data_IF_046720414000
#
_entry.id   IF_046720414000
#
_cell.length_a   1.000
_cell.length_b   1.000
_cell.length_c   1.000
_cell.angle_alpha   90.00
_cell.angle_beta   90.00
_cell.angle_gamma   90.00
#
_symmetry.space_group_name_H-M   'P 1'
#
loop_
_entity.id
_entity.type
_entity.pdbx_description
1 polymer ?
2 non-polymer ?
3 non-polymer ?
4 water ?
#
# COMPACT_ATOMS: atom_id res chain seq x y z
N UNK A 19 18.31 -2.81 6.12
CA UNK A 19 16.97 -3.35 5.92
C UNK A 19 16.96 -4.27 4.69
N UNK A 20 16.26 -5.41 4.83
CA UNK A 20 16.12 -6.39 3.75
C UNK A 20 14.71 -6.97 3.75
N UNK A 21 14.20 -7.25 2.55
CA UNK A 21 12.81 -7.66 2.35
C UNK A 21 12.78 -8.92 1.49
N UNK A 22 12.09 -9.95 1.97
CA UNK A 22 12.06 -11.24 1.30
C UNK A 22 10.61 -11.60 0.97
N UNK A 23 10.40 -12.15 -0.23
CA UNK A 23 9.07 -12.54 -0.71
C UNK A 23 9.05 -14.05 -0.88
N UNK A 24 8.23 -14.72 -0.06
CA UNK A 24 8.05 -16.15 -0.19
C UNK A 24 6.81 -16.34 -1.06
N UNK A 25 7.01 -16.83 -2.28
CA UNK A 25 6.01 -16.86 -3.34
C UNK A 25 6.12 -18.11 -4.20
N UNK A 26 4.99 -18.51 -4.78
CA UNK A 26 4.99 -19.48 -5.87
C UNK A 26 5.20 -18.85 -7.24
N UNK A 27 4.86 -17.58 -7.44
CA UNK A 27 4.99 -16.93 -8.74
C UNK A 27 6.04 -15.83 -8.68
N UNK A 28 7.29 -16.19 -8.38
CA UNK A 28 8.34 -15.16 -8.25
C UNK A 28 8.58 -14.35 -9.51
N UNK A 29 8.33 -14.92 -10.69
CA UNK A 29 8.43 -14.16 -11.94
C UNK A 29 7.49 -12.96 -11.94
N UNK A 30 6.37 -13.06 -11.24
CA UNK A 30 5.39 -11.98 -11.19
C UNK A 30 5.96 -10.71 -10.59
N UNK A 31 7.08 -10.81 -9.86
CA UNK A 31 7.76 -9.66 -9.29
C UNK A 31 8.76 -9.00 -10.23
N UNK A 32 8.86 -9.48 -11.47
CA UNK A 32 9.89 -8.99 -12.40
C UNK A 32 9.84 -7.48 -12.61
N UNK A 33 8.74 -6.99 -13.17
CA UNK A 33 8.67 -5.59 -13.47
C UNK A 33 8.88 -4.74 -12.24
N UNK A 34 8.20 -5.10 -11.16
CA UNK A 34 8.22 -4.24 -9.97
C UNK A 34 9.63 -4.15 -9.40
N UNK A 35 10.29 -5.29 -9.25
CA UNK A 35 11.59 -5.31 -8.59
C UNK A 35 12.66 -4.65 -9.45
N UNK A 36 12.56 -4.78 -10.77
CA UNK A 36 13.62 -4.29 -11.64
C UNK A 36 13.40 -2.86 -12.10
N UNK A 37 12.33 -2.18 -11.67
CA UNK A 37 11.98 -0.90 -12.27
C UNK A 37 11.48 0.08 -11.21
N UNK A 38 11.73 1.36 -11.47
CA UNK A 38 11.23 2.46 -10.65
C UNK A 38 11.93 2.51 -9.30
N UNK A 39 11.20 2.87 -8.25
CA UNK A 39 11.81 3.28 -6.98
C UNK A 39 12.56 2.13 -6.33
N UNK A 40 11.97 0.93 -6.35
CA UNK A 40 12.65 -0.21 -5.74
C UNK A 40 13.94 -0.54 -6.49
N UNK A 41 13.92 -0.44 -7.83
CA UNK A 41 15.14 -0.70 -8.59
C UNK A 41 16.25 0.27 -8.20
N UNK A 42 15.91 1.54 -7.98
CA UNK A 42 16.91 2.51 -7.52
C UNK A 42 17.35 2.21 -6.10
N UNK A 43 16.40 2.00 -5.19
CA UNK A 43 16.73 1.87 -3.77
C UNK A 43 17.60 0.64 -3.50
N UNK A 44 17.33 -0.47 -4.20
CA UNK A 44 18.16 -1.66 -4.04
C UNK A 44 19.62 -1.33 -4.32
N UNK A 45 19.86 -0.53 -5.36
CA UNK A 45 21.21 -0.22 -5.80
C UNK A 45 21.97 0.69 -4.84
N UNK A 46 21.25 1.51 -4.07
CA UNK A 46 21.87 2.43 -3.12
C UNK A 46 22.39 1.74 -1.87
N UNK A 47 22.44 0.40 -1.84
CA UNK A 47 22.79 -0.34 -0.63
C UNK A 47 21.89 0.03 0.54
N UNK A 48 20.62 0.31 0.25
CA UNK A 48 19.62 0.60 1.28
C UNK A 48 18.83 -0.62 1.72
N UNK A 49 18.60 -1.58 0.82
CA UNK A 49 17.84 -2.77 1.16
C UNK A 49 18.21 -3.90 0.21
N UNK A 50 18.16 -5.12 0.72
CA UNK A 50 18.34 -6.33 -0.08
C UNK A 50 16.98 -7.00 -0.26
N UNK A 51 16.69 -7.43 -1.48
CA UNK A 51 15.43 -8.04 -1.84
C UNK A 51 15.69 -9.44 -2.38
N UNK A 52 14.91 -10.41 -1.93
CA UNK A 52 15.01 -11.77 -2.43
C UNK A 52 13.63 -12.31 -2.73
N UNK A 53 13.54 -13.11 -3.80
CA UNK A 53 12.31 -13.72 -4.27
C UNK A 53 12.48 -15.23 -4.18
N UNK A 54 11.91 -15.86 -3.15
CA UNK A 54 12.14 -17.27 -2.86
C UNK A 54 10.87 -18.04 -3.19
N UNK A 55 11.03 -19.22 -3.79
CA UNK A 55 9.91 -20.05 -4.22
C UNK A 55 9.64 -21.17 -3.21
N UNK A 56 8.35 -21.35 -2.87
CA UNK A 56 7.94 -22.44 -1.98
C UNK A 56 8.44 -23.79 -2.48
N UNK A 57 8.16 -24.09 -3.75
CA UNK A 57 8.39 -25.44 -4.27
C UNK A 57 9.82 -25.89 -4.02
N UNK A 58 10.76 -24.95 -4.00
CA UNK A 58 12.14 -25.30 -3.75
C UNK A 58 12.32 -26.01 -2.41
N UNK A 59 11.45 -25.72 -1.44
CA UNK A 59 11.59 -26.27 -0.09
C UNK A 59 10.64 -27.42 0.17
N UNK A 60 9.92 -27.88 -0.85
CA UNK A 60 9.03 -29.02 -0.70
C UNK A 60 9.81 -30.21 -0.20
N UNK A 61 9.27 -30.90 0.81
CA UNK A 61 9.93 -32.10 1.33
C UNK A 61 10.02 -33.16 0.24
N UNK A 62 8.92 -33.37 -0.49
CA UNK A 62 8.81 -34.40 -1.52
C UNK A 62 8.71 -33.85 -2.94
N UNK A 63 8.26 -32.61 -3.12
CA UNK A 63 8.10 -31.89 -4.39
C UNK A 63 7.01 -32.48 -5.29
N UNK A 64 6.39 -33.61 -4.90
CA UNK A 64 5.25 -34.19 -5.61
C UNK A 64 3.91 -33.92 -4.92
N UNK A 65 3.77 -34.22 -3.62
CA UNK A 65 2.68 -33.67 -2.81
C UNK A 65 3.23 -32.54 -1.92
N UNK A 66 3.51 -31.40 -2.57
CA UNK A 66 4.37 -30.38 -2.00
C UNK A 66 3.66 -29.04 -1.93
N UNK A 67 4.19 -28.20 -1.04
CA UNK A 67 3.72 -26.85 -0.70
C UNK A 67 2.35 -26.88 -0.04
N UNK A 68 1.40 -27.68 -0.54
CA UNK A 68 0.06 -27.76 0.06
C UNK A 68 -0.49 -29.18 -0.01
N UNK A 69 -1.57 -29.41 0.73
CA UNK A 69 -2.16 -30.74 0.85
C UNK A 69 -3.59 -30.59 1.38
N UNK A 70 -4.31 -31.70 1.46
CA UNK A 70 -5.71 -31.66 1.88
C UNK A 70 -5.81 -31.28 3.37
N UNK A 71 -6.90 -30.63 3.77
CA UNK A 71 -7.04 -30.26 5.18
C UNK A 71 -7.58 -31.40 6.02
N UNK A 72 -6.97 -31.60 7.19
CA UNK A 72 -7.56 -32.52 8.16
C UNK A 72 -8.97 -32.10 8.53
N UNK A 73 -9.86 -33.09 8.57
CA UNK A 73 -11.25 -32.84 8.88
C UNK A 73 -12.07 -32.32 7.72
N UNK A 74 -11.57 -32.45 6.51
CA UNK A 74 -12.28 -31.91 5.37
C UNK A 74 -12.24 -30.41 5.30
N UNK A 75 -12.46 -29.89 4.11
CA UNK A 75 -12.32 -28.46 3.88
C UNK A 75 -12.60 -28.17 2.43
N UNK A 76 -12.84 -26.89 2.16
CA UNK A 76 -13.22 -26.46 0.83
C UNK A 76 -12.05 -26.57 -0.14
N UNK A 77 -10.87 -26.15 0.27
CA UNK A 77 -9.74 -26.20 -0.62
C UNK A 77 -8.48 -26.80 -0.02
N UNK A 78 -7.36 -26.65 -0.72
CA UNK A 78 -6.07 -27.14 -0.28
C UNK A 78 -5.44 -26.14 0.68
N UNK A 79 -4.51 -26.63 1.49
CA UNK A 79 -3.94 -25.86 2.59
C UNK A 79 -2.43 -25.87 2.48
N UNK A 80 -1.82 -24.68 2.58
CA UNK A 80 -0.36 -24.56 2.59
C UNK A 80 0.23 -25.36 3.74
N UNK A 81 1.20 -26.21 3.43
CA UNK A 81 1.82 -27.10 4.41
C UNK A 81 2.85 -26.33 5.25
N UNK A 82 3.05 -26.72 6.51
CA UNK A 82 4.03 -25.99 7.33
C UNK A 82 5.47 -26.23 6.92
N UNK A 83 5.81 -27.44 6.49
CA UNK A 83 7.18 -27.89 6.27
C UNK A 83 7.94 -26.91 5.38
N UNK A 84 7.54 -26.76 4.11
CA UNK A 84 8.30 -25.84 3.25
C UNK A 84 8.44 -24.48 3.86
N UNK A 85 7.43 -24.00 4.61
CA UNK A 85 7.46 -22.62 5.08
C UNK A 85 8.47 -22.44 6.21
N UNK A 86 8.49 -23.35 7.19
CA UNK A 86 9.50 -23.25 8.24
C UNK A 86 10.91 -23.39 7.67
N UNK A 87 11.10 -24.29 6.70
CA UNK A 87 12.41 -24.43 6.07
C UNK A 87 12.83 -23.13 5.41
N UNK A 88 11.91 -22.46 4.70
CA UNK A 88 12.23 -21.18 4.09
C UNK A 88 12.66 -20.17 5.15
N UNK A 89 11.86 -20.03 6.21
CA UNK A 89 12.24 -19.09 7.26
C UNK A 89 13.61 -19.44 7.84
N UNK A 90 13.90 -20.74 7.97
CA UNK A 90 15.15 -21.17 8.59
C UNK A 90 16.37 -20.60 7.85
N UNK A 91 16.44 -20.80 6.54
CA UNK A 91 17.61 -20.37 5.79
C UNK A 91 17.52 -18.93 5.32
N UNK A 92 16.39 -18.25 5.54
CA UNK A 92 16.34 -16.81 5.32
C UNK A 92 16.85 -16.01 6.51
N UNK A 93 17.40 -16.71 7.51
CA UNK A 93 18.04 -16.09 8.67
C UNK A 93 17.03 -15.30 9.51
N UNK A 94 15.77 -15.73 9.48
CA UNK A 94 14.73 -15.05 10.23
C UNK A 94 15.08 -15.07 11.72
N UNK A 95 14.87 -13.94 12.39
CA UNK A 95 15.17 -13.81 13.82
C UNK A 95 13.90 -13.39 14.56
N UNK A 96 14.00 -13.26 15.88
CA UNK A 96 12.85 -12.82 16.67
C UNK A 96 12.58 -11.33 16.49
N UNK A 97 13.57 -10.57 15.98
CA UNK A 97 13.34 -9.19 15.62
C UNK A 97 12.72 -9.05 14.23
N UNK A 98 12.75 -10.10 13.42
CA UNK A 98 12.19 -10.06 12.07
C UNK A 98 10.68 -9.90 12.12
N UNK A 99 10.11 -9.32 11.04
CA UNK A 99 8.66 -9.20 10.89
C UNK A 99 8.24 -10.13 9.76
N UNK A 100 7.44 -11.15 10.10
CA UNK A 100 6.99 -12.20 9.20
C UNK A 100 5.53 -11.90 8.89
N UNK A 101 5.27 -11.26 7.76
CA UNK A 101 3.92 -10.80 7.44
C UNK A 101 3.26 -11.83 6.54
N UNK A 102 2.04 -12.20 6.91
CA UNK A 102 1.22 -13.08 6.10
C UNK A 102 0.18 -12.24 5.39
N UNK A 103 0.20 -12.22 4.06
CA UNK A 103 -0.87 -11.65 3.25
C UNK A 103 -2.07 -12.58 3.36
N UNK A 104 -3.12 -12.14 4.04
CA UNK A 104 -4.33 -12.94 4.08
C UNK A 104 -5.54 -12.03 4.00
N UNK A 105 -6.65 -12.53 3.47
CA UNK A 105 -7.83 -11.67 3.25
C UNK A 105 -8.38 -11.08 4.53
N UNK A 106 -8.28 -11.80 5.64
CA UNK A 106 -8.89 -11.29 6.85
C UNK A 106 -7.85 -10.71 7.80
N UNK A 107 -6.67 -10.36 7.29
CA UNK A 107 -5.72 -9.62 8.07
C UNK A 107 -6.16 -8.18 8.28
N UNK A 108 -5.43 -7.49 9.16
CA UNK A 108 -5.70 -6.09 9.41
C UNK A 108 -5.52 -5.26 8.14
N UNK A 109 -6.48 -4.42 7.77
CA UNK A 109 -6.24 -3.53 6.62
C UNK A 109 -4.95 -2.73 6.81
N UNK A 110 -4.12 -2.75 5.77
CA UNK A 110 -2.87 -2.00 5.75
C UNK A 110 -3.14 -0.51 5.89
N UNK A 111 -2.21 0.19 6.53
CA UNK A 111 -2.43 1.59 6.86
C UNK A 111 -1.10 2.33 6.91
N UNK A 112 -1.19 3.66 6.89
CA UNK A 112 -0.01 4.50 6.99
C UNK A 112 0.76 4.25 8.29
N UNK A 113 0.06 4.16 9.42
CA UNK A 113 0.80 3.93 10.65
C UNK A 113 1.54 2.61 10.59
N UNK A 114 0.96 1.61 9.90
CA UNK A 114 1.68 0.34 9.75
C UNK A 114 2.85 0.48 8.78
N UNK A 115 2.71 1.30 7.73
CA UNK A 115 3.83 1.52 6.82
C UNK A 115 5.04 2.09 7.57
N UNK A 116 4.80 3.03 8.49
CA UNK A 116 5.87 3.58 9.31
C UNK A 116 6.47 2.50 10.20
N UNK A 117 5.62 1.79 10.96
CA UNK A 117 6.14 0.77 11.87
C UNK A 117 7.03 -0.22 11.13
N UNK A 118 6.61 -0.66 9.95
CA UNK A 118 7.40 -1.64 9.20
C UNK A 118 8.64 -1.04 8.55
N UNK A 119 8.56 0.22 8.08
CA UNK A 119 9.77 0.85 7.56
C UNK A 119 10.88 0.89 8.61
N UNK A 120 10.51 0.98 9.90
CA UNK A 120 11.45 0.98 11.02
C UNK A 120 11.99 -0.41 11.36
N UNK A 121 11.78 -1.40 10.49
CA UNK A 121 12.18 -2.77 10.77
C UNK A 121 13.28 -3.21 9.82
N UNK A 122 14.20 -4.01 10.33
CA UNK A 122 15.36 -4.44 9.56
C UNK A 122 14.98 -5.51 8.55
N UNK A 123 14.42 -6.62 9.01
CA UNK A 123 14.12 -7.78 8.18
C UNK A 123 12.61 -7.94 8.08
N UNK A 124 12.10 -8.07 6.86
CA UNK A 124 10.68 -8.32 6.63
C UNK A 124 10.55 -9.50 5.69
N UNK A 125 9.64 -10.42 6.03
CA UNK A 125 9.38 -11.61 5.23
C UNK A 125 7.89 -11.64 4.91
N UNK A 126 7.55 -11.49 3.63
CA UNK A 126 6.17 -11.62 3.18
C UNK A 126 5.90 -13.06 2.80
N UNK A 127 4.85 -13.62 3.40
CA UNK A 127 4.31 -14.89 2.95
C UNK A 127 3.13 -14.56 2.04
N UNK A 128 3.31 -14.83 0.75
CA UNK A 128 2.36 -14.54 -0.31
C UNK A 128 1.71 -15.85 -0.73
N UNK A 129 0.40 -15.86 -0.87
CA UNK A 129 -0.25 -17.10 -1.27
C UNK A 129 -1.67 -16.87 -1.73
N UNK A 130 -2.22 -17.90 -2.37
CA UNK A 130 -3.60 -17.89 -2.87
C UNK A 130 -4.50 -18.83 -2.09
N UNK A 131 -3.97 -19.47 -1.08
CA UNK A 131 -4.58 -20.69 -0.59
C UNK A 131 -5.90 -20.41 0.11
N UNK A 132 -6.81 -21.35 -0.02
CA UNK A 132 -8.01 -21.26 0.78
C UNK A 132 -7.68 -21.25 2.27
N UNK A 133 -6.49 -21.73 2.64
CA UNK A 133 -6.07 -21.76 4.03
C UNK A 133 -4.59 -22.03 4.20
N UNK A 134 -4.10 -21.71 5.39
CA UNK A 134 -2.70 -21.81 5.76
C UNK A 134 -2.62 -22.68 7.02
N UNK A 135 -1.68 -23.63 7.06
CA UNK A 135 -1.55 -24.47 8.24
C UNK A 135 -1.40 -23.59 9.47
N UNK A 136 -2.24 -23.82 10.48
CA UNK A 136 -2.28 -22.94 11.64
C UNK A 136 -0.93 -22.86 12.34
N UNK A 137 -0.13 -23.92 12.29
CA UNK A 137 1.17 -23.91 12.95
C UNK A 137 2.09 -22.82 12.37
N UNK A 138 1.94 -22.54 11.07
CA UNK A 138 2.65 -21.42 10.45
C UNK A 138 2.26 -20.12 11.13
N UNK A 139 0.96 -19.92 11.35
CA UNK A 139 0.48 -18.67 11.91
C UNK A 139 0.89 -18.54 13.37
N UNK A 140 0.82 -19.64 14.14
CA UNK A 140 1.07 -19.49 15.56
C UNK A 140 2.56 -19.34 15.88
N UNK A 141 3.45 -19.89 15.06
CA UNK A 141 4.86 -19.92 15.42
C UNK A 141 5.80 -19.19 14.47
N UNK A 142 5.34 -18.68 13.33
CA UNK A 142 6.19 -17.90 12.44
C UNK A 142 5.66 -16.50 12.21
N UNK A 143 4.38 -16.38 11.89
CA UNK A 143 3.81 -15.12 11.47
C UNK A 143 3.78 -14.16 12.65
N UNK A 144 4.31 -12.96 12.44
CA UNK A 144 4.20 -11.90 13.44
C UNK A 144 3.11 -10.90 13.11
N UNK A 145 2.60 -10.93 11.87
CA UNK A 145 1.71 -9.90 11.36
C UNK A 145 0.88 -10.53 10.26
N UNK A 146 -0.41 -10.24 10.23
CA UNK A 146 -1.28 -10.64 9.14
C UNK A 146 -1.95 -9.38 8.60
N UNK A 147 -1.82 -9.13 7.30
CA UNK A 147 -2.27 -7.85 6.75
C UNK A 147 -3.01 -8.11 5.45
N UNK A 148 -4.08 -7.35 5.20
CA UNK A 148 -4.86 -7.37 3.99
C UNK A 148 -4.79 -6.02 3.30
N UNK A 149 -5.32 -5.96 2.09
CA UNK A 149 -5.53 -4.72 1.35
C UNK A 149 -6.94 -4.12 1.50
N UNK A 150 -7.91 -4.83 2.07
CA UNK A 150 -9.26 -4.30 2.15
C UNK A 150 -10.31 -5.36 1.87
N UNK A 151 -11.57 -4.94 2.03
CA UNK A 151 -12.71 -5.85 2.10
C UNK A 151 -12.87 -6.68 0.84
N UNK A 152 -12.26 -6.27 -0.25
CA UNK A 152 -12.43 -6.97 -1.50
C UNK A 152 -11.52 -8.21 -1.57
N UNK A 153 -11.75 -8.99 -2.62
CA UNK A 153 -11.19 -10.32 -2.78
C UNK A 153 -10.19 -10.29 -3.92
N UNK A 154 -8.95 -10.69 -3.61
CA UNK A 154 -7.86 -10.77 -4.57
C UNK A 154 -7.51 -12.23 -4.83
N UNK A 155 -6.75 -12.45 -5.90
CA UNK A 155 -6.33 -13.79 -6.29
C UNK A 155 -5.20 -14.33 -5.43
N UNK A 156 -4.37 -13.47 -4.86
CA UNK A 156 -3.18 -13.92 -4.18
C UNK A 156 -2.51 -12.78 -3.44
N UNK A 157 -1.34 -13.05 -2.90
CA UNK A 157 -0.74 -12.11 -1.98
C UNK A 157 0.35 -11.24 -2.58
N UNK A 158 0.74 -11.53 -3.83
CA UNK A 158 1.90 -10.90 -4.42
C UNK A 158 1.68 -9.42 -4.67
N UNK A 159 0.63 -9.06 -5.41
CA UNK A 159 0.34 -7.64 -5.62
C UNK A 159 0.19 -6.90 -4.31
N UNK A 160 -0.59 -7.39 -3.34
CA UNK A 160 -0.58 -6.73 -2.03
C UNK A 160 0.81 -6.64 -1.41
N UNK A 161 1.63 -7.70 -1.53
CA UNK A 161 2.97 -7.60 -0.94
C UNK A 161 3.78 -6.50 -1.63
N UNK A 162 3.74 -6.44 -2.96
CA UNK A 162 4.44 -5.39 -3.68
C UNK A 162 3.90 -4.00 -3.31
N UNK A 163 2.58 -3.87 -3.21
CA UNK A 163 2.02 -2.55 -2.90
C UNK A 163 2.48 -2.10 -1.53
N UNK A 164 2.41 -3.00 -0.53
CA UNK A 164 2.88 -2.65 0.81
C UNK A 164 4.35 -2.31 0.79
N UNK A 165 5.13 -3.01 -0.04
CA UNK A 165 6.56 -2.72 -0.12
C UNK A 165 6.80 -1.31 -0.59
N UNK A 166 6.04 -0.88 -1.61
CA UNK A 166 6.14 0.48 -2.12
C UNK A 166 5.97 1.49 -1.00
N UNK A 167 4.89 1.37 -0.24
CA UNK A 167 4.63 2.38 0.79
C UNK A 167 5.68 2.34 1.89
N UNK A 168 6.19 1.15 2.22
CA UNK A 168 7.22 1.00 3.24
C UNK A 168 8.56 1.56 2.76
N UNK A 169 8.95 1.24 1.51
CA UNK A 169 10.28 1.60 1.04
C UNK A 169 10.43 3.13 0.95
N UNK A 170 9.45 3.81 0.38
CA UNK A 170 9.58 5.27 0.30
C UNK A 170 9.68 5.90 1.68
N UNK A 171 9.22 5.21 2.73
CA UNK A 171 9.32 5.72 4.09
C UNK A 171 10.63 5.35 4.77
N UNK A 172 11.45 4.53 4.12
CA UNK A 172 12.78 4.22 4.67
C UNK A 172 13.73 5.38 4.39
N UNK A 173 14.48 5.85 5.38
CA UNK A 173 15.38 6.99 5.17
C UNK A 173 16.41 6.70 4.09
N UNK A 174 16.66 7.70 3.24
CA UNK A 174 17.63 7.56 2.18
C UNK A 174 17.08 7.10 0.85
N UNK A 175 15.78 6.93 0.73
CA UNK A 175 15.19 6.45 -0.51
C UNK A 175 14.48 7.61 -1.21
N UNK A 188 -1.77 16.86 5.16
CA UNK A 188 -3.12 17.31 4.79
C UNK A 188 -3.57 18.44 5.71
N UNK A 189 -4.32 19.40 5.18
CA UNK A 189 -4.94 20.44 5.99
C UNK A 189 -6.39 20.12 6.33
N UNK A 190 -6.86 18.91 6.05
CA UNK A 190 -8.23 18.56 6.28
C UNK A 190 -9.15 18.86 5.12
N UNK A 191 -8.60 19.26 3.96
CA UNK A 191 -9.38 19.65 2.80
C UNK A 191 -8.89 18.92 1.55
N UNK A 192 -9.78 18.78 0.59
CA UNK A 192 -9.38 18.24 -0.69
C UNK A 192 -8.43 19.21 -1.39
N UNK A 193 -7.67 18.69 -2.36
CA UNK A 193 -6.64 19.50 -2.98
C UNK A 193 -7.25 20.50 -3.97
N UNK A 194 -6.51 21.49 -4.25
CA UNK A 194 -6.89 22.53 -5.20
C UNK A 194 -6.63 22.08 -6.62
N UNK A 195 -7.42 22.55 -7.57
CA UNK A 195 -7.20 22.19 -8.97
C UNK A 195 -5.87 22.73 -9.46
N UNK A 196 -5.20 21.94 -10.29
CA UNK A 196 -3.91 22.33 -10.81
C UNK A 196 -3.97 22.32 -12.33
N UNK A 197 -3.26 23.26 -12.96
CA UNK A 197 -3.24 23.28 -14.41
C UNK A 197 -1.82 23.56 -14.92
N UNK A 198 -1.57 23.15 -16.18
CA UNK A 198 -0.28 23.39 -16.82
C UNK A 198 -0.50 23.71 -18.32
N UNK A 199 0.60 23.87 -19.07
CA UNK A 199 0.50 24.26 -20.49
C UNK A 199 -0.30 23.20 -21.25
N UNK A 200 -1.08 23.60 -22.26
CA UNK A 200 -1.30 24.96 -22.76
C UNK A 200 -2.39 25.69 -21.98
N UNK A 201 -2.46 27.01 -22.16
CA UNK A 201 -3.47 27.82 -21.49
C UNK A 201 -4.86 27.49 -22.02
N UNK A 202 -4.98 27.28 -23.31
CA UNK A 202 -6.25 27.00 -23.95
C UNK A 202 -6.08 25.73 -24.74
N UNK A 203 -7.07 24.85 -24.65
CA UNK A 203 -6.94 23.51 -25.22
C UNK A 203 -8.32 22.92 -25.44
N UNK A 204 -8.73 22.81 -26.71
CA UNK A 204 -10.07 22.33 -27.04
C UNK A 204 -11.14 23.23 -26.39
N UNK A 205 -10.87 24.54 -26.39
CA UNK A 205 -11.75 25.50 -25.77
C UNK A 205 -11.71 25.54 -24.26
N UNK A 206 -10.88 24.71 -23.64
CA UNK A 206 -10.84 24.54 -22.18
C UNK A 206 -9.72 25.41 -21.64
N UNK A 207 -10.08 26.43 -20.90
CA UNK A 207 -9.18 27.53 -20.64
C UNK A 207 -8.74 27.50 -19.17
N UNK A 208 -7.43 27.56 -18.94
CA UNK A 208 -6.88 27.66 -17.58
C UNK A 208 -7.46 28.89 -16.88
N UNK A 209 -7.79 28.84 -15.58
CA UNK A 209 -8.27 30.04 -14.92
C UNK A 209 -7.25 31.16 -15.00
N UNK A 210 -7.74 32.35 -15.40
CA UNK A 210 -6.88 33.48 -15.65
C UNK A 210 -6.06 33.84 -14.44
N UNK A 211 -6.62 33.68 -13.22
CA UNK A 211 -5.92 34.16 -12.03
C UNK A 211 -4.56 33.51 -11.94
N UNK A 212 -4.44 32.23 -12.37
CA UNK A 212 -3.17 31.53 -12.27
C UNK A 212 -2.10 32.11 -13.19
N UNK A 213 -2.47 32.92 -14.18
CA UNK A 213 -1.44 33.54 -15.02
C UNK A 213 -1.16 34.98 -14.63
N UNK A 214 -1.79 35.47 -13.58
CA UNK A 214 -1.78 36.91 -13.30
C UNK A 214 -0.54 37.34 -12.54
N UNK A 215 0.20 36.42 -11.92
CA UNK A 215 1.36 36.81 -11.13
C UNK A 215 1.06 37.38 -9.76
N UNK A 216 -0.21 37.47 -9.36
CA UNK A 216 -0.61 37.96 -8.05
C UNK A 216 -0.73 36.76 -7.10
N UNK A 217 0.33 36.52 -6.35
CA UNK A 217 0.40 35.31 -5.54
C UNK A 217 -0.63 35.33 -4.43
N UNK A 218 -0.95 36.48 -3.88
CA UNK A 218 -2.02 36.50 -2.89
C UNK A 218 -3.33 36.04 -3.51
N UNK A 219 -3.63 36.48 -4.73
CA UNK A 219 -4.91 36.05 -5.30
C UNK A 219 -4.86 34.60 -5.74
N UNK A 220 -3.69 34.10 -6.17
CA UNK A 220 -3.57 32.71 -6.57
C UNK A 220 -3.81 31.82 -5.37
N UNK A 221 -3.18 32.13 -4.24
CA UNK A 221 -3.40 31.33 -3.02
C UNK A 221 -4.86 31.40 -2.58
N UNK A 222 -5.45 32.60 -2.59
CA UNK A 222 -6.82 32.75 -2.15
C UNK A 222 -7.77 31.97 -3.05
N UNK A 223 -7.54 32.02 -4.36
CA UNK A 223 -8.39 31.27 -5.29
C UNK A 223 -8.23 29.78 -5.05
N UNK A 224 -6.98 29.32 -4.87
CA UNK A 224 -6.79 27.92 -4.55
C UNK A 224 -7.53 27.56 -3.27
N UNK A 225 -7.44 28.43 -2.25
CA UNK A 225 -8.14 28.12 -1.01
C UNK A 225 -9.65 28.07 -1.21
N UNK A 226 -10.22 28.98 -1.99
CA UNK A 226 -11.67 28.92 -2.21
C UNK A 226 -12.07 27.61 -2.89
N UNK A 227 -11.29 27.18 -3.90
CA UNK A 227 -11.54 25.93 -4.61
C UNK A 227 -11.46 24.73 -3.66
N UNK A 228 -10.42 24.67 -2.81
CA UNK A 228 -10.33 23.64 -1.78
C UNK A 228 -11.62 23.60 -0.96
N UNK A 229 -12.10 24.76 -0.53
CA UNK A 229 -13.30 24.77 0.31
C UNK A 229 -14.50 24.25 -0.47
N UNK A 230 -14.70 24.74 -1.69
CA UNK A 230 -15.88 24.40 -2.47
C UNK A 230 -15.88 22.93 -2.87
N UNK A 231 -14.74 22.42 -3.31
CA UNK A 231 -14.66 21.01 -3.66
C UNK A 231 -14.90 20.11 -2.45
N UNK A 232 -14.37 20.48 -1.29
CA UNK A 232 -14.61 19.67 -0.12
C UNK A 232 -16.09 19.74 0.27
N UNK A 233 -16.70 20.92 0.18
CA UNK A 233 -18.12 21.07 0.43
C UNK A 233 -18.94 20.10 -0.42
N UNK A 234 -18.59 20.01 -1.73
CA UNK A 234 -19.40 19.23 -2.68
C UNK A 234 -19.15 17.75 -2.55
N UNK A 235 -17.89 17.33 -2.34
CA UNK A 235 -17.56 15.92 -2.49
C UNK A 235 -17.20 15.21 -1.19
N UNK A 236 -16.87 15.96 -0.13
CA UNK A 236 -16.60 15.38 1.17
C UNK A 236 -17.14 16.31 2.25
N UNK A 237 -18.46 16.52 2.28
CA UNK A 237 -19.01 17.40 3.33
C UNK A 237 -18.60 16.96 4.75
N UNK A 238 -18.31 15.67 4.97
CA UNK A 238 -17.85 15.26 6.29
C UNK A 238 -16.56 15.97 6.64
N UNK A 239 -15.67 16.19 5.67
CA UNK A 239 -14.43 16.93 5.96
C UNK A 239 -14.73 18.38 6.33
N UNK A 240 -15.75 19.00 5.72
CA UNK A 240 -16.06 20.38 6.13
C UNK A 240 -16.44 20.42 7.60
N UNK A 241 -17.22 19.42 8.05
CA UNK A 241 -17.65 19.37 9.44
C UNK A 241 -16.48 19.26 10.41
N UNK A 242 -15.35 18.70 9.97
CA UNK A 242 -14.20 18.51 10.85
C UNK A 242 -13.15 19.60 10.64
N UNK A 243 -13.51 20.66 9.98
CA UNK A 243 -12.59 21.70 9.57
C UNK A 243 -12.88 22.96 10.37
N UNK A 244 -11.89 23.60 10.93
CA UNK A 244 -12.16 24.83 11.68
C UNK A 244 -12.45 26.05 10.78
N UNK A 245 -13.69 26.21 10.33
CA UNK A 245 -14.06 27.25 9.36
C UNK A 245 -13.90 28.66 9.94
N UNK A 246 -13.22 29.54 9.20
CA UNK A 246 -13.09 30.96 9.58
C UNK A 246 -14.35 31.71 9.15
N UNK A 247 -14.43 33.00 9.51
CA UNK A 247 -15.50 33.81 8.94
C UNK A 247 -15.38 33.90 7.44
N UNK A 248 -14.17 34.10 6.94
CA UNK A 248 -13.99 34.18 5.49
C UNK A 248 -14.43 32.88 4.85
N UNK A 249 -14.12 31.72 5.46
CA UNK A 249 -14.52 30.45 4.87
C UNK A 249 -16.04 30.33 4.80
N UNK A 250 -16.72 30.76 5.86
CA UNK A 250 -18.18 30.68 5.82
C UNK A 250 -18.74 31.60 4.75
N UNK A 251 -18.22 32.82 4.69
CA UNK A 251 -18.64 33.75 3.65
C UNK A 251 -18.40 33.16 2.26
N UNK A 252 -17.27 32.48 2.05
CA UNK A 252 -16.99 31.88 0.75
C UNK A 252 -18.03 30.82 0.42
N UNK A 253 -18.34 29.95 1.37
CA UNK A 253 -19.29 28.88 1.08
C UNK A 253 -20.69 29.45 0.80
N UNK A 254 -21.11 30.47 1.54
CA UNK A 254 -22.42 31.04 1.27
C UNK A 254 -22.50 31.64 -0.13
N UNK A 255 -21.54 32.46 -0.52
CA UNK A 255 -21.65 33.04 -1.84
C UNK A 255 -21.53 31.98 -2.92
N UNK A 256 -20.88 30.85 -2.62
CA UNK A 256 -20.91 29.74 -3.57
C UNK A 256 -22.28 29.08 -3.64
N UNK A 257 -22.90 28.81 -2.49
CA UNK A 257 -24.17 28.11 -2.59
C UNK A 257 -25.30 29.05 -3.03
N UNK A 258 -25.04 30.34 -3.15
CA UNK A 258 -26.02 31.31 -3.65
C UNK A 258 -25.81 31.59 -5.13
N UNK A 259 -24.56 31.64 -5.58
CA UNK A 259 -24.31 31.69 -7.00
C UNK A 259 -24.96 30.52 -7.72
N UNK A 260 -25.11 29.38 -7.02
CA UNK A 260 -25.76 28.22 -7.64
C UNK A 260 -27.26 28.45 -7.85
N UNK A 261 -27.91 29.21 -6.97
CA UNK A 261 -29.35 29.47 -7.05
C UNK A 261 -30.11 28.25 -6.57
X LIG B 1 21.74 -2.60 5.60
X LIG B 1 20.96 -3.14 4.55
X LIG B 1 20.93 -1.45 6.15
X LIG B 1 21.75 -0.58 6.91
X LIG B 1 22.60 -2.28 5.29
X LIG B 1 21.91 -3.25 6.29
X LIG B 1 21.43 -3.73 4.15
X LIG B 1 20.22 -1.83 6.68
X LIG B 1 20.52 -1.00 5.40
X LIG B 1 22.06 -1.02 7.57
X LIG C 1 -8.39 -16.89 0.62
X LIG C 1 -9.85 -15.73 -0.87
X LIG C 1 -7.30 -16.37 -0.04
X LIG C 1 -8.76 -15.21 -1.53
X LIG C 1 -3.80 -11.35 0.43
X LIG C 1 -5.98 -10.69 -0.08
X LIG C 1 -4.95 -11.77 -0.15
X LIG C 1 -9.69 -16.58 0.22
X LIG C 1 -7.46 -15.53 -1.13
X LIG C 1 -5.51 -9.52 0.55
X LIG C 1 -7.46 -8.40 0.29
X LIG C 1 -7.32 -10.66 -0.57
X LIG C 1 -4.99 -13.13 -0.74
X LIG C 1 -10.87 -17.16 0.93
X LIG C 1 -6.27 -14.93 -1.83
X LIG C 1 -6.22 -8.40 0.74
X LIG C 1 -8.01 -9.46 -0.34
X LIG C 1 -12.01 -17.46 0.00
X LIG C 1 -6.10 -13.56 -1.36
X LIG C 1 -7.91 -11.58 -1.14
X LIG C 1 -4.01 -13.86 -0.61
X LIG C 1 -3.87 -9.75 1.07
#
# INVERSE_FOLDING_TARGET
>A
HHHHHHSSGLVPRGSHMASKIDYLTLFPEMFDGVLNHSIMKRAQENNKLQINTVNFRDYAINKHNQVDDYPYGGGQGMVLKPEPVFNAMEDLDVTEQTRVILMCPQGEPFSHQKAVELSKADHIVFICGHYEGYDERIRTHLVTDEISMGDYVLTGGELPAMTMTDAIVRLIPGVLGNEQSHQDDSFSDGLLEFPQYTRPREFKGLTVPDVLLSGNHANIDAWRHEQKLIRTYNKRPDLIEKYPLTNADKQILERYKIGLKKG
>B hetero
1 EDO C1 O1 C2 O2 H11 H12 HO1 H21 H22 HO2
>C hetero
1 21X C1 C5 C2 C4 C14 C17 C13 C6 C3 C16 C21 C18 C11 C7 C9 N22 N20 N8 N10 O19 O12 S15
#
